data_IF_620787395731
#
_entry.id   IF_620787395731
#
_cell.length_a   1.000
_cell.length_b   1.000
_cell.length_c   1.000
_cell.angle_alpha   90.00
_cell.angle_beta   90.00
_cell.angle_gamma   90.00
#
_symmetry.space_group_name_H-M   'P 1'
#
loop_
_entity.id
_entity.type
_entity.pdbx_description
1 polymer ?
#
# COMPACT_ATOMS: atom_id res chain seq x y z
N UNK A 1 27.83 23.12 -4.39
CA UNK A 1 26.70 23.92 -4.81
C UNK A 1 25.70 23.01 -3.92
N UNK A 2 24.55 23.79 -3.79
CA UNK A 2 23.99 23.27 -2.29
C UNK A 2 22.62 22.19 -2.70
N UNK A 3 22.72 20.94 -2.60
CA UNK A 3 21.20 20.11 -2.08
C UNK A 3 19.95 20.43 -2.28
N UNK A 4 19.15 20.01 -3.32
CA UNK A 4 17.48 20.70 -3.01
C UNK A 4 16.89 20.59 -1.55
N UNK A 5 17.38 18.79 -1.21
CA UNK A 5 17.03 17.99 -0.51
C UNK A 5 17.18 18.73 0.97
N UNK A 6 18.88 18.00 1.32
CA UNK A 6 19.20 18.54 2.72
C UNK A 6 19.87 19.48 3.03
N UNK A 7 20.02 20.57 1.96
CA UNK A 7 20.66 22.08 2.03
C UNK A 7 22.41 21.95 2.51
N UNK A 8 22.78 21.11 2.11
CA UNK A 8 24.28 21.09 2.56
C UNK A 8 25.05 21.11 1.37
N UNK A 9 26.14 21.52 1.38
CA UNK A 9 27.14 22.23 0.30
C UNK A 9 27.66 21.09 -0.41
N UNK A 10 28.17 21.18 -1.70
CA UNK A 10 28.45 19.73 -2.59
C UNK A 10 29.50 20.09 -3.62
N UNK A 11 30.76 19.03 -3.69
CA UNK A 11 31.28 19.35 -5.15
C UNK A 11 30.19 19.17 -6.38
N UNK A 12 31.00 19.22 -7.37
CA UNK A 12 30.32 19.29 -8.44
C UNK A 12 29.61 17.76 -8.78
N UNK A 13 31.00 16.73 -8.69
CA UNK A 13 31.32 15.67 -8.78
C UNK A 13 30.51 14.95 -8.22
N UNK A 14 29.97 14.74 -6.96
CA UNK A 14 29.33 14.83 -5.61
C UNK A 14 27.67 15.26 -6.38
N UNK A 15 27.45 15.36 -6.85
CA UNK A 15 25.96 16.01 -7.38
C UNK A 15 25.23 15.54 -8.52
N UNK A 16 24.03 14.96 -8.20
CA UNK A 16 23.30 14.54 -9.84
C UNK A 16 22.55 15.55 -10.16
N UNK A 17 22.35 16.20 -11.27
CA UNK A 17 21.38 16.99 -11.84
C UNK A 17 20.05 16.49 -12.25
N UNK A 18 18.81 17.24 -11.92
CA UNK A 18 17.64 16.94 -12.25
C UNK A 18 16.59 17.75 -12.46
N UNK A 19 16.46 17.85 -13.79
CA UNK A 19 16.02 19.11 -14.16
C UNK A 19 17.03 20.82 -13.97
N UNK A 20 15.67 21.26 -13.01
CA UNK A 20 16.67 22.57 -12.36
C UNK A 20 16.95 22.38 -10.97
N UNK A 21 17.28 20.94 -10.33
CA UNK A 21 17.59 21.04 -8.64
C UNK A 21 18.81 19.65 -9.20
N UNK A 22 19.40 19.69 -7.85
CA UNK A 22 20.69 19.31 -7.59
C UNK A 22 20.44 18.60 -6.51
N UNK A 23 20.78 17.43 -6.16
CA UNK A 23 20.56 16.01 -5.35
C UNK A 23 21.86 15.92 -5.14
N UNK A 24 22.82 15.42 -3.76
CA UNK A 24 23.82 14.97 -3.60
C UNK A 24 23.61 13.54 -3.41
N UNK A 25 24.53 12.68 -4.05
CA UNK A 25 24.41 11.37 -4.33
C UNK A 25 23.46 10.45 -3.37
N UNK A 26 23.85 10.71 -2.48
CA UNK A 26 22.82 10.43 -1.05
C UNK A 26 21.97 10.76 -1.01
N UNK A 27 21.15 11.74 -1.08
CA UNK A 27 19.96 12.37 -1.54
C UNK A 27 19.37 12.15 -2.45
N UNK A 28 19.82 11.89 -3.84
CA UNK A 28 19.53 11.14 -4.80
C UNK A 28 18.97 9.76 -5.04
N UNK A 29 20.03 8.86 -4.30
CA UNK A 29 19.43 7.53 -3.95
C UNK A 29 18.36 6.84 -3.03
N UNK A 30 18.49 7.74 -2.02
CA UNK A 30 17.91 7.37 -1.14
C UNK A 30 16.30 8.27 -0.58
N UNK A 31 16.02 9.36 -1.63
CA UNK A 31 14.98 9.94 -1.22
C UNK A 31 14.48 10.08 -2.78
N UNK A 32 15.33 10.29 -3.80
CA UNK A 32 14.69 10.82 -5.09
C UNK A 32 14.47 9.69 -5.71
N UNK A 33 14.95 8.70 -6.31
CA UNK A 33 14.70 7.41 -7.16
C UNK A 33 13.74 6.68 -6.27
N UNK A 34 13.56 6.46 -4.77
CA UNK A 34 12.44 5.89 -4.31
C UNK A 34 10.96 6.30 -4.61
N UNK A 35 10.93 8.24 -4.66
CA UNK A 35 9.78 8.71 -4.79
C UNK A 35 9.21 8.92 -6.39
N UNK A 36 10.33 8.62 -7.31
CA UNK A 36 10.15 8.44 -8.35
C UNK A 36 9.42 6.79 -8.82
N UNK A 37 10.05 6.18 -8.25
CA UNK A 37 9.54 4.48 -8.72
C UNK A 37 7.94 4.32 -7.57
N UNK A 38 7.76 5.04 -7.06
CA UNK A 38 6.66 4.52 -5.97
C UNK A 38 5.63 5.38 -6.89
N UNK A 39 5.83 6.67 -7.80
CA UNK A 39 4.87 7.34 -8.43
C UNK A 39 4.77 6.69 -9.66
N UNK A 40 5.91 5.97 -9.96
CA UNK A 40 5.78 5.38 -11.22
C UNK A 40 4.81 3.78 -11.53
N UNK A 41 4.83 2.98 -9.65
CA UNK A 41 4.07 2.03 -9.41
C UNK A 41 2.92 2.63 -9.04
N UNK A 42 2.32 3.52 -8.57
CA UNK A 42 1.13 4.11 -8.56
C UNK A 42 0.31 4.49 -9.58
N UNK A 43 1.28 5.09 -10.67
CA UNK A 43 0.75 5.08 -12.27
C UNK A 43 0.61 3.87 -13.01
N UNK A 44 1.09 3.15 -13.27
CA UNK A 44 1.23 2.23 -13.72
C UNK A 44 -0.19 0.69 -13.29
N UNK A 45 -0.35 0.86 -11.87
CA UNK A 45 -1.00 0.21 -11.10
C UNK A 45 -2.44 0.90 -11.72
N UNK A 46 -3.07 1.99 -11.45
CA UNK A 46 -4.21 2.79 -11.85
C UNK A 46 -4.70 2.46 -13.49
N UNK A 47 -3.15 2.59 -14.21
CA UNK A 47 -3.46 2.49 -15.76
C UNK A 47 -3.73 1.23 -16.33
N UNK A 48 -3.25 0.16 -15.52
CA UNK A 48 -3.48 -0.81 -15.81
C UNK A 48 -4.94 -1.59 -15.35
N UNK A 49 -5.58 -1.02 -14.21
CA UNK A 49 -6.64 -1.86 -13.41
C UNK A 49 -7.82 -0.91 -14.43
N UNK A 50 -7.33 0.16 -14.90
CA UNK A 50 -8.84 0.71 -15.77
C UNK A 50 -8.33 0.47 -17.03
N UNK A 51 -7.22 -0.07 -17.69
CA UNK A 51 -6.95 -0.61 -19.34
C UNK A 51 -7.13 0.68 -20.18
N UNK A 52 -5.85 1.63 -19.12
CA UNK A 52 -6.11 3.29 -19.75
C UNK A 52 -4.62 2.87 -20.42
N UNK A 53 -4.18 3.77 -21.51
CA UNK A 53 -3.06 3.87 -22.33
C UNK A 53 -2.05 5.25 -21.65
N UNK A 54 -3.09 6.03 -21.10
CA UNK A 54 -2.52 7.00 -19.79
C UNK A 54 -3.79 7.42 -19.07
N UNK A 55 -2.92 8.05 -17.64
CA UNK A 55 -3.90 8.39 -17.03
C UNK A 55 -4.39 10.08 -17.72
N UNK A 56 -5.69 10.44 -17.30
CA UNK A 56 -6.39 11.96 -17.47
C UNK A 56 -5.60 12.49 -16.73
N UNK A 57 -5.25 14.06 -17.24
CA UNK A 57 -4.50 14.72 -16.26
C UNK A 57 -4.81 15.49 -15.24
N UNK A 58 -6.14 15.48 -14.96
CA UNK A 58 -7.31 15.50 -13.60
C UNK A 58 -6.74 14.67 -12.56
N UNK A 59 -6.47 13.52 -12.83
CA UNK A 59 -6.46 12.38 -11.76
C UNK A 59 -4.54 12.47 -11.33
N UNK A 60 -3.77 12.83 -12.02
CA UNK A 60 -2.66 12.46 -12.17
C UNK A 60 -2.41 14.22 -11.04
N UNK A 61 -3.53 14.98 -11.86
CA UNK A 61 -3.41 16.32 -10.55
C UNK A 61 -3.79 16.32 -9.18
N UNK A 62 -4.90 14.91 -9.10
CA UNK A 62 -5.69 15.03 -7.82
C UNK A 62 -4.18 14.43 -7.14
N UNK A 63 -4.19 12.91 -7.22
CA UNK A 63 -2.89 12.45 -6.80
C UNK A 63 -1.63 13.04 -6.20
N UNK A 64 -1.27 14.16 -7.20
CA UNK A 64 0.05 14.95 -6.64
C UNK A 64 -0.73 15.71 -5.72
N UNK A 65 -1.94 16.46 -5.16
CA UNK A 65 -2.63 17.36 -4.40
C UNK A 65 -2.64 16.03 -3.28
N UNK A 66 -3.16 14.83 -3.14
CA UNK A 66 -2.91 14.21 -2.10
C UNK A 66 -1.22 14.03 -1.68
N UNK A 67 -0.99 13.73 -2.38
CA UNK A 67 1.05 13.75 -1.67
C UNK A 67 1.49 14.97 -1.21
N UNK A 68 1.14 16.39 -2.12
CA UNK A 68 1.76 17.37 -1.25
C UNK A 68 0.70 17.89 -0.36
N UNK A 69 -0.43 18.23 -0.36
CA UNK A 69 -0.98 18.46 0.81
C UNK A 69 -1.21 17.97 2.03
N UNK A 70 -2.11 16.35 1.52
CA UNK A 70 -2.74 15.58 2.56
C UNK A 70 -1.61 14.67 2.85
N UNK A 71 -0.32 14.86 2.66
CA UNK A 71 1.13 14.19 3.09
C UNK A 71 0.94 12.36 2.50
N UNK A 72 -0.02 12.06 2.09
CA UNK A 72 -0.01 10.78 1.71
C UNK A 72 1.44 10.09 0.55
N UNK A 73 1.53 8.87 0.97
CA UNK A 73 2.84 8.14 0.18
C UNK A 73 2.26 7.46 -1.30
N UNK A 74 3.13 8.01 -1.98
CA UNK A 74 2.46 7.19 -3.32
C UNK A 74 2.68 5.95 -3.51
N UNK A 75 3.08 4.85 -2.47
CA UNK A 75 2.83 3.51 -2.38
C UNK A 75 2.08 3.37 -1.61
N UNK A 76 1.93 4.16 -0.77
CA UNK A 76 0.37 4.22 0.26
C UNK A 76 -0.98 4.10 -0.35
N UNK A 77 -0.82 5.54 -1.66
CA UNK A 77 -2.07 5.51 -2.36
C UNK A 77 -2.37 4.26 -3.64
N UNK A 78 -1.20 3.67 -4.11
CA UNK A 78 -1.15 2.71 -4.46
C UNK A 78 -1.70 1.01 -4.02
N UNK A 79 -1.50 0.93 -2.21
CA UNK A 79 -1.96 -0.17 -1.84
C UNK A 79 -3.57 0.58 -1.55
N UNK A 80 -4.02 1.70 -1.32
CA UNK A 80 -5.52 1.77 -1.01
C UNK A 80 -6.36 2.24 -2.28
N UNK A 81 -5.58 2.22 -3.49
CA UNK A 81 -6.24 2.16 -4.80
C UNK A 81 -7.08 0.54 -4.83
N UNK A 82 -5.70 -0.70 -4.67
CA UNK A 82 -5.54 -2.18 -4.73
C UNK A 82 -7.25 -2.45 -3.73
N UNK A 83 -7.03 -1.73 -2.45
CA UNK A 83 -7.82 -1.93 -1.52
C UNK A 83 -9.34 -2.51 -1.77
N UNK A 84 -9.00 -0.72 -2.27
CA UNK A 84 -10.12 -0.17 -2.73
C UNK A 84 -11.36 -0.74 -3.87
N UNK A 85 -10.00 -1.79 -4.78
CA UNK A 85 -10.92 -2.24 -6.24
C UNK A 85 -11.26 -3.91 -5.88
N UNK A 86 -10.45 -4.32 -4.49
CA UNK A 86 -10.23 -5.77 -4.45
C UNK A 86 -11.23 -6.19 -3.23
N UNK A 87 -10.95 -5.35 -2.38
CA UNK A 87 -11.40 -5.49 -1.17
C UNK A 87 -12.47 -4.74 -0.22
N UNK A 88 -12.79 -3.39 -1.04
CA UNK A 88 -14.17 -2.37 -0.20
C UNK A 88 -15.38 -3.16 -1.32
N UNK A 89 -16.16 -3.37 -0.62
CA UNK A 89 -17.65 -3.71 -1.54
C UNK A 89 -17.75 -2.46 -1.94
N UNK A 90 -17.77 -1.30 -2.77
CA UNK A 90 -17.84 -0.15 -3.48
C UNK A 90 -18.20 -0.87 -4.83
N UNK A 91 -19.49 -0.38 -5.04
CA UNK A 91 -20.16 -0.64 -6.08
C UNK A 91 -20.26 0.54 -7.15
N UNK A 92 -18.87 -0.22 -7.95
CA UNK A 92 -18.64 1.17 -9.28
C UNK A 92 -20.25 1.44 -9.82
N UNK A 93 -19.82 3.11 -9.49
CA UNK A 93 -20.71 3.94 -9.53
C UNK A 93 -20.43 4.45 -11.25
N UNK A 94 -20.81 3.17 -12.75
CA UNK A 94 -20.53 3.87 -13.94
C UNK A 94 -21.16 5.03 -13.94
N UNK A 95 -19.96 5.91 -14.82
CA UNK A 95 -19.93 7.54 -15.55
C UNK A 95 -20.23 8.58 -14.26
N UNK A 96 -19.98 8.50 -12.75
CA UNK A 96 -19.76 9.37 -12.05
C UNK A 96 -18.97 10.31 -11.41
N UNK A 97 -18.09 9.30 -11.83
CA UNK A 97 -16.41 10.04 -11.39
C UNK A 97 -15.57 11.20 -12.22
N UNK A 98 -16.32 11.52 -13.29
CA UNK A 98 -15.18 12.23 -14.43
C UNK A 98 -13.76 12.14 -14.67
N UNK A 99 -13.77 10.89 -15.05
CA UNK A 99 -12.74 10.10 -15.46
C UNK A 99 -11.46 9.63 -14.39
N UNK A 100 -12.13 9.87 -12.94
CA UNK A 100 -10.99 10.06 -11.85
C UNK A 100 -10.72 8.60 -11.33
N UNK A 101 -11.63 7.69 -12.14
CA UNK A 101 -11.11 6.11 -11.56
C UNK A 101 -11.32 5.48 -10.33
N UNK A 102 -12.24 6.36 -9.07
CA UNK A 102 -12.43 6.26 -8.05
C UNK A 102 -11.24 6.48 -6.70
N UNK A 103 -10.38 7.09 -7.96
CA UNK A 103 -9.03 7.79 -7.08
C UNK A 103 -9.70 8.93 -5.80
N UNK A 104 -10.62 9.50 -6.27
CA UNK A 104 -11.22 10.42 -5.06
C UNK A 104 -11.50 9.78 -3.91
N UNK A 105 -11.58 8.38 -3.68
CA UNK A 105 -11.78 7.60 -2.60
C UNK A 105 -10.92 7.36 -2.10
N UNK A 106 -9.60 7.33 -2.40
CA UNK A 106 -8.58 7.09 -1.73
C UNK A 106 -7.95 8.21 -0.27
N UNK A 107 -7.89 9.51 0.19
CA UNK A 107 -8.35 9.91 1.48
C UNK A 107 -9.15 9.46 2.13
N UNK A 108 -9.93 8.63 1.73
CA UNK A 108 -11.26 8.32 3.05
C UNK A 108 -10.87 6.59 3.31
N UNK A 109 -10.25 6.26 2.86
CA UNK A 109 -9.82 4.63 2.92
C UNK A 109 -8.30 4.78 2.80
N UNK A 110 -7.72 5.31 3.25
CA UNK A 110 -5.73 5.43 3.35
C UNK A 110 -5.91 4.79 4.48
N UNK A 111 -6.25 5.09 5.71
CA UNK A 111 -5.96 4.71 7.10
C UNK A 111 -6.20 2.86 6.92
N UNK A 112 -7.51 2.77 6.85
CA UNK A 112 -8.29 1.36 6.75
C UNK A 112 -7.21 0.47 5.75
N UNK A 113 -6.62 1.06 4.70
CA UNK A 113 -6.47 0.09 3.69
C UNK A 113 -4.76 -0.24 4.46
N UNK A 114 -4.19 1.17 5.05
CA UNK A 114 -3.15 0.82 5.42
C UNK A 114 -2.61 0.02 6.71
N UNK A 115 -4.20 0.00 7.62
CA UNK A 115 -4.13 -1.19 8.68
C UNK A 115 -4.63 -2.71 7.81
N UNK A 116 -5.27 -2.73 6.88
CA UNK A 116 -5.26 -4.01 6.00
C UNK A 116 -4.31 -4.54 5.85
N UNK A 117 -3.22 -3.65 5.04
CA UNK A 117 -1.76 -4.24 4.70
C UNK A 117 -0.69 -4.38 5.80
N UNK A 118 -1.18 -3.53 6.81
CA UNK A 118 0.10 -3.74 7.78
C UNK A 118 0.16 -5.45 8.61
N UNK A 119 -1.42 -5.62 8.79
CA UNK A 119 -1.62 -7.00 9.20
C UNK A 119 -1.85 -8.43 8.30
N UNK A 120 -1.95 -7.75 6.95
CA UNK A 120 -1.69 -8.65 6.08
C UNK A 120 -0.38 -8.96 5.63
N UNK A 121 1.26 -8.28 5.81
CA UNK A 121 1.58 -8.65 5.56
C UNK A 121 2.75 -8.95 6.82
N UNK A 122 2.03 -8.99 8.12
CA UNK A 122 2.64 -9.55 9.36
C UNK A 122 2.48 -10.89 9.13
N UNK A 123 1.32 -11.33 8.79
CA UNK A 123 0.79 -12.42 8.41
C UNK A 123 1.77 -13.59 7.72
N UNK A 124 1.87 -12.59 6.49
CA UNK A 124 2.78 -13.29 5.59
C UNK A 124 4.63 -13.61 6.19
N UNK A 125 4.76 -12.83 6.58
CA UNK A 125 5.92 -12.35 7.42
C UNK A 125 6.00 -14.15 8.31
N UNK A 126 4.63 -14.14 9.25
CA UNK A 126 4.62 -15.21 10.40
C UNK A 126 4.74 -16.37 9.54
N UNK A 127 4.02 -16.31 8.44
CA UNK A 127 3.39 -17.95 7.52
C UNK A 127 4.97 -18.48 7.08
N UNK A 128 5.64 -17.65 6.62
CA UNK A 128 6.95 -17.72 5.59
C UNK A 128 7.76 -18.00 7.12
N UNK A 129 8.20 -17.60 7.94
CA UNK A 129 9.23 -18.27 9.32
C UNK A 129 8.15 -19.35 10.29
N UNK A 130 7.00 -19.87 9.80
CA UNK A 130 6.79 -20.99 9.98
C UNK A 130 6.79 -22.17 9.05
N UNK A 131 7.12 -21.93 7.66
CA UNK A 131 7.14 -22.34 6.87
C UNK A 131 9.17 -22.79 6.79
N UNK A 132 10.04 -22.19 7.32
CA UNK A 132 11.66 -22.51 7.65
C UNK A 132 11.22 -23.31 8.77
N UNK A 133 10.61 -22.60 9.93
CA UNK A 133 10.57 -23.31 11.06
C UNK A 133 10.11 -25.66 10.30
N UNK A 134 9.05 -25.37 9.84
CA UNK A 134 8.97 -26.46 9.79
C UNK A 134 9.76 -27.54 8.47
N UNK A 135 10.51 -26.79 7.64
CA UNK A 135 11.82 -27.57 7.07
C UNK A 135 12.67 -28.30 8.00
N UNK A 136 12.92 -27.51 9.14
CA UNK A 136 13.80 -27.82 9.74
C UNK A 136 13.69 -28.88 10.74
N UNK A 137 11.62 -28.62 11.21
CA UNK A 137 11.39 -30.12 12.11
C UNK A 137 11.30 -31.48 11.09
N UNK A 138 10.83 -31.32 9.84
CA UNK A 138 10.73 -32.73 8.90
C UNK A 138 12.02 -33.48 9.36
N UNK A 139 13.01 -33.48 9.52
CA UNK A 139 13.62 -34.37 9.79
C UNK A 139 13.60 -35.19 11.18
N UNK A 140 13.05 -34.81 11.93
CA UNK A 140 12.75 -35.32 12.99
C UNK A 140 11.16 -35.82 13.41
N UNK A 141 10.17 -37.09 13.36
CA UNK A 141 9.09 -37.23 13.91
C UNK A 141 7.95 -37.18 12.50
N UNK A 142 7.73 -38.58 12.18
CA UNK A 142 6.32 -38.59 11.72
C UNK A 142 5.36 -38.70 12.97
N UNK A 143 4.57 -37.83 12.97
CA UNK A 143 3.36 -37.64 14.45
C UNK A 143 2.31 -37.59 13.09
N UNK A 144 1.73 -38.86 13.07
CA UNK A 144 0.59 -38.80 13.16
C UNK A 144 -0.98 -38.76 14.26
N UNK A 145 -1.29 -37.31 14.08
CA UNK A 145 -1.86 -37.06 14.75
C UNK A 145 -3.48 -36.62 14.08
N UNK A 146 -4.60 -37.50 14.60
CA UNK A 146 -6.32 -37.39 13.49
C UNK A 146 -6.06 -36.10 14.39
N UNK A 147 -6.84 -34.61 13.56
CA UNK A 147 -6.70 -33.65 14.11
C UNK A 147 -8.98 -34.19 14.23
N UNK A 148 -8.89 -34.13 15.21
CA UNK A 148 -10.66 -34.24 15.70
C UNK A 148 -11.04 -33.02 15.31
N UNK A 149 -11.69 -32.78 14.21
CA UNK A 149 -12.63 -31.45 14.34
C UNK A 149 -13.76 -31.42 15.74
N UNK A 150 -13.44 -30.18 16.29
CA UNK A 150 -14.34 -29.91 17.38
C UNK A 150 -15.62 -29.01 16.45
N UNK A 151 -16.41 -29.57 16.83
CA UNK A 151 -18.02 -29.04 15.26
C UNK A 151 -18.03 -27.64 16.47
N UNK A 152 -17.51 -27.08 16.77
CA UNK A 152 -18.11 -25.63 17.63
C UNK A 152 -19.46 -25.45 17.36
N UNK A 153 -20.08 -25.21 18.30
CA UNK A 153 -21.80 -25.31 18.10
C UNK A 153 -21.90 -24.16 18.32
N UNK A 154 -22.38 -22.85 17.40
CA UNK A 154 -22.14 -21.75 17.69
C UNK A 154 -24.17 -20.93 18.09
N UNK A 155 -24.75 -22.74 18.21
CA UNK A 155 -25.91 -21.95 18.41
C UNK A 155 -25.83 -21.44 20.46
N UNK A 156 -24.59 -22.06 20.77
CA UNK A 156 -24.95 -22.18 22.38
C UNK A 156 -24.52 -20.18 22.81
N UNK A 157 -24.15 -19.37 22.14
CA UNK A 157 -23.58 -18.30 22.44
C UNK A 157 -24.71 -17.48 22.87
N UNK A 158 -25.10 -17.73 24.11
CA UNK A 158 -26.25 -16.87 24.30
C UNK A 158 -26.09 -15.33 24.25
N UNK A 159 -26.23 -14.34 23.63
CA UNK A 159 -26.01 -12.83 23.82
C UNK A 159 -26.88 -12.08 25.10
N UNK A 160 -26.64 -11.94 26.05
CA UNK A 160 -27.31 -11.39 26.94
C UNK A 160 -27.64 -9.80 26.18
N UNK A 161 -28.37 -9.46 25.90
CA UNK A 161 -29.49 -8.32 25.71
C UNK A 161 -29.73 -7.22 27.17
N UNK A 162 -28.05 -6.61 27.31
CA UNK A 162 -28.44 -5.22 28.50
C UNK A 162 -29.22 -4.18 28.33
N UNK A 163 -30.38 -4.71 28.47
CA UNK A 163 -31.40 -3.28 28.69
C UNK A 163 -31.19 -2.64 29.67
N UNK A 164 -30.44 -1.55 29.26
CA UNK A 164 -30.00 -0.47 30.01
C UNK A 164 -31.78 0.80 30.05
N UNK A 165 -32.33 1.03 31.22
CA UNK A 165 -33.40 1.68 31.84
C UNK A 165 -32.61 3.38 31.53
#
# INVERSE_FOLDING_TARGET
MKCSKCKREYTEEQMTKVGKKHYCNDCYDNYYLPEIEDWSTLFENIKGRNNLKTLPISTITLLKRYHNDDKLSYIGMSLTYDYIKDYADIKEVEGKDNGNYMVGLIPYFYTQAKIFFEDYFRLEDLAEKAEEDNEVTIKSKQYNKEIKKKDIDISSINFEEDEDD
#
